data_IF_039474724420
#
_entry.id   IF_039474724420
#
_cell.length_a   1.000
_cell.length_b   1.000
_cell.length_c   1.000
_cell.angle_alpha   90.00
_cell.angle_beta   90.00
_cell.angle_gamma   90.00
#
_symmetry.space_group_name_H-M   'P 1'
#
loop_
_entity.id
_entity.type
_entity.pdbx_description
1 polymer ?
#
# COMPACT_ATOMS: atom_id res chain seq x y z
N UNK A 1 -10.96 29.89 28.22
CA UNK A 1 -11.02 29.86 26.71
C UNK A 1 -9.81 28.98 25.42
N UNK A 2 -8.47 29.28 26.15
CA UNK A 2 -7.20 29.17 25.61
C UNK A 2 -7.28 27.53 25.84
N UNK A 3 -7.44 26.75 26.90
CA UNK A 3 -7.44 25.17 27.28
C UNK A 3 -8.00 24.52 26.43
N UNK A 4 -9.94 25.20 26.17
CA UNK A 4 -10.99 24.31 25.14
C UNK A 4 -10.17 24.21 23.60
N UNK A 5 -9.79 25.47 23.58
CA UNK A 5 -8.93 25.76 21.98
C UNK A 5 -7.82 24.72 21.54
N UNK A 6 -7.08 24.57 22.72
CA UNK A 6 -6.27 22.90 22.62
C UNK A 6 -6.26 21.95 22.65
N UNK A 7 -7.45 21.84 23.32
CA UNK A 7 -7.86 20.40 23.28
C UNK A 7 -8.84 20.00 22.03
N UNK A 8 -9.08 20.74 21.62
CA UNK A 8 -9.94 20.88 20.27
C UNK A 8 -9.05 20.58 19.25
N UNK A 9 -7.88 21.57 18.93
CA UNK A 9 -6.32 21.22 18.10
C UNK A 9 -6.37 19.77 18.13
N UNK A 10 -5.68 19.32 19.36
CA UNK A 10 -5.11 18.00 19.58
C UNK A 10 -5.81 16.86 19.23
N UNK A 11 -7.76 17.24 18.85
CA UNK A 11 -8.12 16.55 19.15
C UNK A 11 -8.60 15.96 17.07
N UNK A 12 -8.24 17.49 16.91
CA UNK A 12 -8.62 17.47 15.34
C UNK A 12 -7.47 16.96 14.24
N UNK A 13 -6.10 17.36 15.52
CA UNK A 13 -4.69 17.27 14.84
C UNK A 13 -4.41 15.75 14.97
N UNK A 14 -4.55 14.79 16.01
CA UNK A 14 -5.07 13.15 16.30
C UNK A 14 -5.54 12.67 15.50
N UNK A 15 -6.96 13.36 14.82
CA UNK A 15 -7.82 12.50 13.56
C UNK A 15 -7.31 12.88 12.44
N UNK A 16 -6.70 13.93 12.08
CA UNK A 16 -5.73 14.20 11.10
C UNK A 16 -4.53 13.42 10.72
N UNK A 17 -3.91 12.99 12.24
CA UNK A 17 -3.11 12.23 11.96
C UNK A 17 -3.09 10.67 11.44
N UNK A 18 -4.07 10.15 12.25
CA UNK A 18 -4.61 9.12 12.54
C UNK A 18 -4.73 8.20 10.87
N UNK A 19 -5.54 9.14 10.69
CA UNK A 19 -6.43 8.95 8.98
C UNK A 19 -5.08 8.56 7.81
N UNK A 20 -4.06 9.25 7.94
CA UNK A 20 -3.00 8.44 6.76
C UNK A 20 -2.10 7.64 7.34
N UNK A 21 -1.97 7.62 8.41
CA UNK A 21 -1.63 6.58 9.20
C UNK A 21 -2.67 5.07 8.77
N UNK A 22 -3.33 4.86 9.46
CA UNK A 22 -4.58 4.00 8.89
C UNK A 22 -4.38 3.55 7.51
N UNK A 23 -4.69 4.44 6.69
CA UNK A 23 -4.89 4.23 5.09
C UNK A 23 -3.37 3.02 5.05
N UNK A 24 -1.84 3.90 5.47
CA UNK A 24 -0.87 3.69 5.22
C UNK A 24 -0.65 1.97 5.57
N UNK A 25 -1.00 1.95 6.70
CA UNK A 25 -1.28 0.54 7.70
C UNK A 25 -2.07 -0.05 7.18
N UNK A 26 -3.34 -0.29 6.42
CA UNK A 26 -3.98 -1.07 5.26
C UNK A 26 -3.47 -1.26 4.19
N UNK A 27 -2.94 -0.46 3.76
CA UNK A 27 -1.88 -0.16 2.23
C UNK A 27 -0.81 -1.68 2.23
N UNK A 28 -0.28 -1.55 3.82
CA UNK A 28 0.69 -2.80 4.29
C UNK A 28 0.19 -3.99 4.37
N UNK A 29 -0.75 -3.98 4.81
CA UNK A 29 -1.78 -5.38 4.80
C UNK A 29 -1.91 -5.94 3.63
N UNK A 30 -2.62 -5.10 2.63
CA UNK A 30 -2.98 -5.33 1.40
C UNK A 30 -1.68 -5.96 0.09
N UNK A 31 -0.67 -5.20 0.56
CA UNK A 31 0.55 -5.18 -0.45
C UNK A 31 1.02 -6.69 -0.02
N UNK A 32 1.14 -6.73 1.78
CA UNK A 32 1.73 -8.25 2.24
C UNK A 32 0.91 -9.41 1.79
N UNK A 33 -0.44 -9.07 1.33
CA UNK A 33 -1.39 -9.96 0.87
C UNK A 33 -1.45 -9.54 -0.79
N UNK A 34 -1.20 -9.33 -1.26
CA UNK A 34 -0.75 -9.18 -3.00
C UNK A 34 0.52 -10.04 -3.00
N UNK A 35 1.71 -9.75 -2.25
CA UNK A 35 2.48 -10.64 -2.62
C UNK A 35 2.17 -12.29 -2.12
N UNK A 36 1.61 -12.28 -1.04
CA UNK A 36 1.26 -13.87 -0.64
C UNK A 36 0.35 -14.05 -2.07
N UNK A 37 -0.99 -13.45 -2.34
CA UNK A 37 -1.23 -14.13 -3.78
C UNK A 37 0.16 -15.02 -5.14
N UNK A 38 0.51 -13.44 -5.27
CA UNK A 38 1.94 -14.20 -5.87
C UNK A 38 2.28 -15.35 -5.80
N UNK A 39 2.51 -15.74 -4.63
CA UNK A 39 3.74 -17.42 -4.17
C UNK A 39 1.93 -18.19 -4.12
N UNK A 40 1.03 -17.76 -3.94
CA UNK A 40 0.09 -19.05 -4.08
C UNK A 40 -0.71 -19.01 -5.28
N UNK A 41 -0.78 -18.45 -5.69
CA UNK A 41 -1.01 -18.37 -7.55
C UNK A 41 0.43 -19.20 -8.62
N UNK A 42 1.71 -19.16 -8.07
CA UNK A 42 2.44 -19.74 -8.59
C UNK A 42 2.56 -21.13 -8.03
N UNK A 43 3.08 -21.92 -6.73
CA UNK A 43 3.51 -22.55 -6.38
C UNK A 43 1.75 -23.37 -5.55
N UNK A 44 0.59 -22.90 -5.48
CA UNK A 44 -0.56 -23.42 -4.60
C UNK A 44 -0.26 -22.77 -3.33
N UNK A 45 -1.77 -22.99 -2.31
CA UNK A 45 -1.94 -22.24 -1.70
C UNK A 45 -1.31 -22.82 -0.25
N UNK A 46 -0.23 -24.12 -0.29
CA UNK A 46 0.57 -24.47 0.24
C UNK A 46 1.89 -24.47 -0.03
N UNK A 47 2.87 -23.26 0.40
CA UNK A 47 4.15 -22.88 0.25
C UNK A 47 5.32 -24.45 0.56
N UNK A 48 5.76 -25.04 -0.25
CA UNK A 48 6.77 -26.08 0.03
C UNK A 48 8.10 -24.60 0.94
N UNK A 49 8.61 -25.17 2.04
CA UNK A 49 9.07 -24.55 3.01
C UNK A 49 10.34 -23.69 2.33
N UNK A 50 11.28 -24.35 1.43
CA UNK A 50 12.23 -23.22 0.35
C UNK A 50 11.69 -21.79 -0.27
N UNK A 51 10.16 -21.98 -0.42
CA UNK A 51 9.56 -20.42 -1.16
C UNK A 51 9.46 -19.39 0.61
N UNK A 52 8.79 -20.22 1.30
CA UNK A 52 8.07 -19.58 2.36
C UNK A 52 9.13 -18.91 2.98
N UNK A 53 10.40 -19.17 3.06
CA UNK A 53 11.46 -18.46 3.74
C UNK A 53 11.78 -17.05 2.94
N UNK A 54 11.66 -17.23 1.23
CA UNK A 54 11.48 -15.61 0.82
C UNK A 54 10.28 -15.19 0.49
N UNK A 55 9.27 -15.70 0.59
CA UNK A 55 8.51 -14.66 1.32
C UNK A 55 8.13 -13.84 2.37
N UNK A 56 8.49 -14.57 3.50
CA UNK A 56 8.51 -13.61 4.88
C UNK A 56 9.63 -12.89 5.04
N UNK A 57 11.14 -12.93 4.21
CA UNK A 57 11.95 -12.36 3.67
C UNK A 57 11.67 -10.72 2.95
N UNK A 58 10.50 -11.11 1.95
CA UNK A 58 10.14 -10.06 1.03
C UNK A 58 8.88 -9.80 1.90
N UNK A 59 8.38 -10.38 2.65
CA UNK A 59 6.41 -9.50 3.55
C UNK A 59 7.21 -8.36 3.75
N UNK A 60 8.20 -7.71 4.35
CA UNK A 60 7.96 -6.34 5.10
C UNK A 60 8.78 -5.88 3.88
N UNK A 61 9.83 -5.70 2.95
CA UNK A 61 10.55 -4.71 2.44
C UNK A 61 9.38 -4.27 0.90
N UNK A 62 9.18 -5.61 0.81
CA UNK A 62 8.10 -5.47 -0.54
C UNK A 62 6.64 -4.08 -0.54
N UNK A 63 5.81 -4.22 0.69
CA UNK A 63 4.71 -3.56 1.20
C UNK A 63 5.99 -2.11 1.53
N UNK A 64 6.75 -1.76 2.46
CA UNK A 64 7.56 -0.78 2.75
C UNK A 64 8.21 0.05 1.61
N UNK A 65 8.20 -0.73 0.81
CA UNK A 65 9.04 -0.13 -0.47
C UNK A 65 8.16 0.83 -1.04
N UNK A 66 6.62 0.34 -1.11
CA UNK A 66 5.46 1.18 -1.77
C UNK A 66 4.89 1.68 -1.04
N UNK A 67 4.81 1.45 0.04
CA UNK A 67 4.28 2.81 1.38
C UNK A 67 5.25 3.82 1.23
N UNK A 68 6.27 3.54 1.42
CA UNK A 68 7.54 4.30 1.00
C UNK A 68 7.29 5.64 0.38
N UNK A 69 6.97 5.08 -0.98
CA UNK A 69 7.15 5.74 -2.32
C UNK A 69 5.56 6.42 -2.30
N UNK A 70 4.78 6.06 -1.66
CA UNK A 70 3.51 6.97 -1.60
C UNK A 70 3.05 7.83 -0.33
N UNK A 71 3.80 7.92 0.68
CA UNK A 71 4.09 8.33 1.47
C UNK A 71 5.21 9.87 1.29
N UNK A 72 5.82 9.59 0.33
CA UNK A 72 7.17 10.55 -0.32
C UNK A 72 6.23 11.31 -1.56
N UNK A 73 5.12 10.73 -2.28
CA UNK A 73 4.59 11.08 -3.19
C UNK A 73 3.31 11.92 -2.72
N UNK A 74 3.11 11.99 -1.44
CA UNK A 74 1.52 12.45 -0.76
C UNK A 74 0.35 11.70 -1.07
N UNK A 75 -0.10 10.77 -1.66
CA UNK A 75 -0.90 9.98 -1.73
C UNK A 75 -2.03 9.99 -0.38
N UNK A 76 -1.51 9.88 0.69
CA UNK A 76 -1.64 10.12 1.94
C UNK A 76 -2.41 11.38 2.38
N UNK A 77 -2.41 12.24 1.82
CA UNK A 77 -2.64 13.60 1.36
C UNK A 77 -3.63 14.10 0.86
N UNK A 78 -4.18 12.98 -0.10
CA UNK A 78 -5.46 12.96 -0.87
C UNK A 78 -6.31 12.44 -0.03
N UNK A 79 -7.67 13.48 -0.26
CA UNK A 79 -9.07 13.00 0.37
C UNK A 79 -9.56 12.15 -1.24
N UNK A 80 -9.56 10.94 -0.96
CA UNK A 80 -9.91 10.18 -1.74
C UNK A 80 -11.64 10.10 -1.79
N UNK A 81 -12.09 10.67 -0.95
CA UNK A 81 -13.80 10.56 -1.44
C UNK A 81 -14.11 11.62 -2.32
N UNK A 82 -13.40 12.27 -2.74
CA UNK A 82 -12.94 13.21 -3.65
C UNK A 82 -12.33 13.27 -4.50
N UNK A 83 -11.24 12.42 -4.66
CA UNK A 83 -10.24 11.86 -5.77
C UNK A 83 -10.86 12.24 -7.59
N UNK A 84 -10.13 12.98 -8.13
CA UNK A 84 -9.95 13.07 -9.58
C UNK A 84 -9.72 12.20 -9.87
N UNK A 85 -9.56 12.27 -11.70
CA UNK A 85 -8.56 11.46 -12.67
C UNK A 85 -7.01 11.71 -12.20
N UNK A 86 -7.06 13.00 -12.24
CA UNK A 86 -4.94 13.11 -11.77
C UNK A 86 -4.44 12.68 -10.48
N UNK A 87 -5.28 12.15 -9.62
CA UNK A 87 -5.07 11.39 -8.34
C UNK A 87 -4.86 9.93 -8.25
N UNK A 88 -5.48 9.25 -9.43
CA UNK A 88 -5.52 8.33 -9.53
C UNK A 88 -3.97 7.56 -10.49
N UNK A 89 -4.23 9.16 -11.70
CA UNK A 89 -2.65 9.02 -12.53
C UNK A 89 -1.31 9.15 -11.44
N UNK A 90 -1.58 9.64 -10.76
CA UNK A 90 -0.46 9.79 -9.39
C UNK A 90 -0.32 8.58 -8.79
N UNK A 91 -1.19 7.58 -8.09
CA UNK A 91 -1.23 6.68 -7.77
C UNK A 91 -0.35 5.69 -8.47
N UNK A 92 -1.41 5.55 -9.75
CA UNK A 92 -0.56 5.04 -10.98
C UNK A 92 1.18 4.90 -10.68
N UNK A 93 1.51 6.42 -11.19
CA UNK A 93 2.90 6.68 -11.36
C UNK A 93 4.12 6.03 -10.09
N UNK A 94 3.26 6.19 -8.84
CA UNK A 94 4.04 6.12 -7.93
C UNK A 94 3.62 4.50 -7.22
N UNK A 95 2.84 3.52 -7.73
CA UNK A 95 2.94 2.32 -8.12
C UNK A 95 4.06 1.65 -8.99
N UNK A 96 3.83 1.93 -10.27
CA UNK A 96 5.51 1.68 -11.31
C UNK A 96 6.41 2.28 -10.59
N UNK A 97 6.41 3.30 -9.89
CA UNK A 97 7.75 3.75 -9.36
C UNK A 97 8.23 2.60 -8.22
N UNK A 98 7.09 2.02 -7.50
CA UNK A 98 7.59 1.33 -6.28
C UNK A 98 7.82 0.20 -7.02
N UNK A 99 7.40 -0.50 -8.00
CA UNK A 99 7.90 -1.36 -8.84
C UNK A 99 8.65 -1.26 -9.37
N UNK A 100 9.40 -0.55 -10.18
CA UNK A 100 11.16 -0.49 -10.29
C UNK A 100 12.19 -0.25 -8.98
N UNK A 101 11.14 0.69 -8.56
CA UNK A 101 12.43 0.47 -7.09
C UNK A 101 12.43 -0.76 -6.09
N UNK A 102 11.33 -1.39 -6.12
CA UNK A 102 11.43 -2.63 -5.41
C UNK A 102 12.09 -3.54 -6.64
N UNK A 103 11.95 -4.06 -7.68
CA UNK A 103 12.74 -4.69 -8.44
C UNK A 103 14.25 -4.40 -8.66
N UNK A 104 14.81 -2.81 -8.15
CA UNK A 104 16.11 -2.83 -8.38
C UNK A 104 16.65 -3.66 -6.81
N UNK A 105 15.78 -3.09 -5.76
CA UNK A 105 16.46 -3.50 -4.62
C UNK A 105 16.44 -5.26 -4.65
N UNK A 106 15.50 -5.70 -5.17
CA UNK A 106 16.12 -7.57 -5.36
C UNK A 106 17.24 -7.82 -6.21
N UNK A 107 17.76 -6.71 -7.45
CA UNK A 107 19.29 -6.91 -7.71
C UNK A 107 20.53 -6.62 -6.83
N UNK A 108 20.27 -5.46 -5.84
CA UNK A 108 21.23 -5.18 -5.04
C UNK A 108 21.22 -6.13 -4.13
N UNK A 109 19.51 -6.69 -3.39
CA UNK A 109 19.78 -7.70 -2.50
C UNK A 109 19.51 -8.70 -2.99
N UNK A 110 20.01 -9.67 -3.47
CA UNK A 110 19.72 -11.25 -3.82
C UNK A 110 18.97 -11.87 -2.78
N UNK A 111 18.86 -11.83 -1.43
CA UNK A 111 17.52 -12.40 -0.51
C UNK A 111 16.44 -12.25 -0.88
N UNK A 112 15.70 -11.01 -1.60
CA UNK A 112 14.71 -10.77 -1.74
C UNK A 112 14.59 -10.70 -3.34
N UNK A 113 15.19 -11.94 -3.98
CA UNK A 113 14.82 -12.11 -5.18
C UNK A 113 13.89 -13.18 -5.34
N UNK A 114 12.25 -12.47 -5.80
CA UNK A 114 11.35 -13.67 -6.33
C UNK A 114 11.95 -13.98 -7.49
N UNK A 115 10.52 -14.95 -7.78
CA UNK A 115 10.32 -15.48 -9.09
C UNK A 115 9.79 -14.37 -9.98
N UNK A 116 9.82 -13.75 -11.36
CA UNK A 116 9.29 -13.15 -12.07
C UNK A 116 8.47 -13.00 -12.25
N UNK A 117 7.37 -14.45 -12.37
CA UNK A 117 6.04 -14.69 -12.18
C UNK A 117 4.96 -14.26 -11.25
N UNK A 118 5.98 -14.49 -9.93
CA UNK A 118 5.61 -14.16 -8.46
C UNK A 118 5.27 -12.65 -8.46
N UNK A 119 6.45 -12.04 -9.28
CA UNK A 119 6.45 -10.57 -8.83
C UNK A 119 5.58 -9.82 -9.78
N UNK A 120 5.20 -10.26 -10.66
CA UNK A 120 4.54 -9.74 -11.68
C UNK A 120 3.12 -9.52 -11.62
N UNK A 121 2.46 -11.49 -10.59
CA UNK A 121 1.44 -11.35 -9.88
C UNK A 121 0.98 -10.42 -8.81
N UNK A 122 2.25 -10.41 -8.15
CA UNK A 122 2.09 -9.50 -6.99
C UNK A 122 1.87 -7.81 -7.46
N UNK A 123 2.36 -7.28 -8.61
CA UNK A 123 2.17 -6.50 -8.73
C UNK A 123 1.33 -6.02 -9.50
N UNK A 124 0.55 -6.93 -10.22
CA UNK A 124 -0.90 -6.65 -10.49
C UNK A 124 -1.89 -6.01 -9.67
N UNK A 125 -1.78 -7.74 -8.66
CA UNK A 125 -2.73 -7.95 -7.72
C UNK A 125 -2.48 -6.19 -6.41
N UNK A 126 -1.44 -6.51 -5.95
CA UNK A 126 -0.76 -4.55 -5.12
C UNK A 126 -1.98 -3.32 -6.10
N UNK A 127 -1.66 -3.15 -7.46
CA UNK A 127 -2.48 -1.99 -7.95
C UNK A 127 -3.89 -2.21 -7.93
N UNK A 128 -4.98 -3.59 -8.02
CA UNK A 128 -5.65 -3.90 -8.12
C UNK A 128 -6.37 -3.39 -6.17
N UNK A 129 -5.67 -4.18 -5.49
CA UNK A 129 -5.66 -4.25 -4.12
C UNK A 129 -5.98 -2.26 -3.85
N UNK A 130 -4.72 -1.56 -4.13
CA UNK A 130 -4.60 -0.41 -3.84
C UNK A 130 -5.97 0.11 -4.77
N UNK A 131 -6.32 0.13 -5.58
CA UNK A 131 -7.16 0.88 -6.58
C UNK A 131 -8.54 0.86 -5.81
N UNK A 132 -8.98 -0.56 -5.33
CA UNK A 132 -10.03 -0.87 -4.80
C UNK A 132 -10.29 -0.28 -3.69
N UNK A 133 -9.06 -0.42 -2.59
CA UNK A 133 -9.06 0.62 -1.30
C UNK A 133 -9.54 1.76 -1.72
N UNK A 134 -8.98 2.58 -1.99
CA UNK A 134 -8.78 4.00 -2.66
C UNK A 134 -10.90 4.33 -3.03
N UNK A 135 -11.40 3.10 -3.73
CA UNK A 135 -12.55 3.37 -4.64
C UNK A 135 -13.84 2.92 -3.10
N UNK A 136 -13.56 1.65 -2.42
CA UNK A 136 -14.57 1.56 -1.28
C UNK A 136 -14.11 2.61 -0.56
N UNK A 137 -12.98 3.39 -0.28
CA UNK A 137 -12.68 4.64 0.70
C UNK A 137 -13.79 5.98 -0.18
N UNK A 138 -13.70 5.82 -1.19
CA UNK A 138 -14.27 6.99 -1.89
C UNK A 138 -16.17 6.90 -1.37
N UNK A 139 -16.54 5.49 -1.77
CA UNK A 139 -17.75 5.23 -1.53
C UNK A 139 -18.21 5.24 -0.40
N UNK A 140 -17.34 5.17 1.20
CA UNK A 140 -17.93 5.34 2.13
C UNK A 140 -17.72 7.08 2.81
N UNK A 141 -16.87 7.52 2.03
CA UNK A 141 -17.13 8.79 2.41
C UNK A 141 -17.98 9.94 1.79
N UNK A 142 -18.54 9.05 0.30
CA UNK A 142 -19.85 9.71 -0.07
C UNK A 142 -20.83 9.59 0.51
N UNK A 143 -21.24 8.38 1.10
CA UNK A 143 -22.41 7.76 1.47
C UNK A 143 -22.75 7.95 3.28
N UNK A 144 -21.09 7.88 3.79
CA UNK A 144 -21.57 8.83 5.36
C UNK A 144 -21.89 10.31 5.50
N UNK A 145 -22.12 10.84 4.25
CA UNK A 145 -22.87 12.85 4.40
C UNK A 145 -23.95 12.38 3.62
N UNK A 146 -24.64 11.49 3.17
CA UNK A 146 -26.14 11.33 2.47
C UNK A 146 -26.85 11.34 3.68
#
# INVERSE_FOLDING_TARGET
MREKVFSLLESILLKLALRPLWMAGLDFLLLGFSLYLGFAVRFGMFLETEWASSLLVALVPFPLTYVGVMALGGSYRVSWAYASVPEFLALSRQHLLSTVLFGLLQYVLPQLRLPRSVFAVAFMAAFLALVFLRLAWRVVGVLGRG
#
